data_IF_949696544336
#
_entry.id   IF_949696544336
#
_cell.length_a   1.000
_cell.length_b   1.000
_cell.length_c   1.000
_cell.angle_alpha   90.00
_cell.angle_beta   90.00
_cell.angle_gamma   90.00
#
_symmetry.space_group_name_H-M   'P 1'
#
loop_
_entity.id
_entity.type
_entity.pdbx_description
1 polymer ?
#
# COMPACT_ATOMS: atom_id res chain seq x y z
N UNK A 1 -4.30 9.66 8.82
CA UNK A 1 -3.15 8.92 9.94
C UNK A 1 -1.30 9.16 9.83
N UNK A 2 -1.12 9.34 10.87
CA UNK A 2 0.23 9.69 10.82
C UNK A 2 1.24 8.59 11.18
N UNK A 3 1.88 8.12 10.07
CA UNK A 3 2.42 6.95 10.66
C UNK A 3 4.10 7.80 11.01
N UNK A 4 4.35 6.64 12.01
CA UNK A 4 6.06 7.06 12.34
C UNK A 4 7.15 5.81 12.19
N UNK A 5 8.34 5.75 11.61
CA UNK A 5 9.05 4.75 11.00
C UNK A 5 10.19 5.46 11.93
N UNK A 6 11.58 4.53 12.37
CA UNK A 6 12.61 5.03 12.29
C UNK A 6 13.33 4.74 11.27
N UNK A 7 14.14 5.73 10.59
CA UNK A 7 15.16 6.17 9.29
C UNK A 7 16.46 6.19 9.14
N UNK A 8 16.81 5.29 8.38
CA UNK A 8 17.92 4.26 8.36
C UNK A 8 19.46 6.05 8.97
N UNK A 9 18.85 6.71 8.70
CA UNK A 9 20.21 7.84 9.50
C UNK A 9 19.79 8.20 10.80
N UNK A 10 19.07 7.28 11.64
CA UNK A 10 18.53 7.30 13.08
C UNK A 10 17.65 8.38 13.65
N UNK A 11 16.84 8.97 12.65
CA UNK A 11 16.03 9.65 12.44
C UNK A 11 14.40 8.92 12.66
N UNK A 12 13.22 9.52 12.62
CA UNK A 12 11.95 9.43 12.36
C UNK A 12 11.31 10.06 11.16
N UNK A 13 11.23 8.90 10.30
CA UNK A 13 10.10 8.95 9.11
C UNK A 13 9.14 8.98 9.37
N UNK A 14 8.44 10.24 9.36
CA UNK A 14 6.71 10.54 9.15
C UNK A 14 5.85 10.09 7.57
N UNK A 15 4.80 9.79 7.70
CA UNK A 15 4.59 9.11 6.23
C UNK A 15 2.75 9.25 6.61
N UNK A 16 2.34 10.12 6.10
CA UNK A 16 0.70 10.13 6.32
C UNK A 16 0.20 9.27 5.54
N UNK A 17 -0.49 8.06 6.03
CA UNK A 17 -1.52 7.43 5.38
C UNK A 17 -3.02 8.04 4.97
N UNK A 18 -3.49 7.60 3.56
CA UNK A 18 -4.72 8.21 3.38
C UNK A 18 -5.28 7.20 2.95
N UNK A 19 -6.80 7.17 2.53
CA UNK A 19 -8.20 6.43 2.81
C UNK A 19 -8.40 6.77 1.23
N UNK A 20 -9.37 6.07 1.06
CA UNK A 20 -10.30 6.74 -0.54
C UNK A 20 -11.49 6.38 -0.46
N UNK A 21 -12.16 5.37 0.76
CA UNK A 21 -13.10 5.33 1.20
C UNK A 21 -13.29 4.43 1.78
N UNK A 22 -14.91 4.42 2.42
CA UNK A 22 -15.40 4.04 3.68
C UNK A 22 -15.44 2.71 3.70
N UNK A 23 -15.20 1.66 3.99
CA UNK A 23 -15.13 0.53 3.57
C UNK A 23 -14.14 -0.04 2.32
N UNK A 24 -14.32 -1.18 1.80
CA UNK A 24 -13.59 -1.43 0.96
C UNK A 24 -14.31 -2.74 0.03
N UNK A 25 -14.39 -2.26 -1.27
CA UNK A 25 -15.19 -3.52 -2.01
C UNK A 25 -14.17 -4.77 -2.14
N UNK A 26 -12.92 -4.87 -1.98
CA UNK A 26 -12.00 -5.61 -2.32
C UNK A 26 -11.99 -6.96 -1.61
N UNK A 27 -12.87 -6.94 -0.33
CA UNK A 27 -13.06 -7.89 0.31
C UNK A 27 -11.54 -8.69 1.00
N UNK A 28 -10.46 -8.60 0.82
CA UNK A 28 -9.19 -9.01 0.94
C UNK A 28 -9.34 -9.60 2.54
N UNK A 29 -9.10 -11.04 2.44
CA UNK A 29 -9.87 -11.94 3.74
C UNK A 29 -8.98 -11.33 5.06
N UNK A 30 -7.08 -10.73 4.87
CA UNK A 30 -6.41 -10.71 5.83
C UNK A 30 -6.63 -8.71 6.88
N UNK A 31 -7.76 -8.11 5.65
CA UNK A 31 -7.64 -6.80 5.94
C UNK A 31 -8.63 -6.24 6.63
N UNK A 32 -8.60 -5.83 7.71
CA UNK A 32 -9.52 -5.23 9.01
C UNK A 32 -10.68 -4.53 8.29
N UNK A 33 -10.18 -3.93 7.16
CA UNK A 33 -11.33 -2.79 6.40
C UNK A 33 -12.30 -3.50 5.59
N UNK A 34 -11.79 -5.02 5.63
CA UNK A 34 -12.93 -5.56 4.71
C UNK A 34 -14.06 -5.96 5.22
N UNK A 35 -13.81 -6.10 6.75
CA UNK A 35 -14.63 -6.37 7.45
C UNK A 35 -16.04 -5.13 7.66
N UNK A 36 -15.81 -4.87 7.32
CA UNK A 36 -16.52 -3.17 7.40
C UNK A 36 -17.40 -3.29 6.04
N UNK A 37 -17.12 -4.65 4.85
CA UNK A 37 -17.92 -4.24 3.37
C UNK A 37 -17.83 -2.98 3.02
N UNK A 38 -17.79 -2.50 1.79
CA UNK A 38 -18.17 -0.93 1.24
C UNK A 38 -19.35 -0.61 1.76
N UNK A 39 -18.84 0.69 1.85
CA UNK A 39 -19.86 1.75 2.12
C UNK A 39 -20.20 3.00 1.02
N UNK A 40 -18.89 3.86 0.59
CA UNK A 40 -18.83 4.77 -0.27
C UNK A 40 -17.76 5.24 -0.66
N UNK A 41 -17.31 5.75 -1.70
CA UNK A 41 -16.28 6.61 -2.22
C UNK A 41 -15.84 7.67 -1.58
N UNK A 42 -14.79 8.05 -0.95
CA UNK A 42 -14.34 10.12 -0.38
C UNK A 42 -14.49 10.43 -1.94
N UNK A 43 -14.86 11.83 -1.22
CA UNK A 43 -15.15 12.74 -2.34
C UNK A 43 -13.01 13.32 -2.36
N UNK A 44 -12.97 14.10 -3.50
CA UNK A 44 -11.36 14.85 -3.26
C UNK A 44 -11.25 15.08 -2.20
N UNK A 45 -12.42 16.07 -1.70
CA UNK A 45 -12.28 17.17 -0.80
C UNK A 45 -11.62 16.49 0.73
N UNK A 46 -12.69 15.02 0.64
CA UNK A 46 -12.45 14.10 1.99
C UNK A 46 -11.09 13.61 2.28
N UNK A 47 -10.63 13.52 0.75
CA UNK A 47 -9.11 12.75 0.77
C UNK A 47 -8.35 14.08 1.11
N UNK A 48 -8.28 15.33 0.46
CA UNK A 48 -7.52 16.26 0.68
C UNK A 48 -7.89 16.42 3.12
N UNK A 49 -8.83 16.68 2.76
CA UNK A 49 -8.80 16.77 4.38
C UNK A 49 -8.10 15.85 5.16
N UNK A 50 -7.90 14.31 5.06
CA UNK A 50 -7.02 13.74 6.02
C UNK A 50 -5.64 14.85 6.30
N UNK A 51 -4.86 15.61 5.11
CA UNK A 51 -3.83 15.93 5.28
C UNK A 51 -3.87 16.94 6.50
N UNK A 52 -4.66 18.25 6.79
CA UNK A 52 -4.69 19.67 7.35
C UNK A 52 -4.60 19.23 8.76
N UNK A 53 -4.62 18.56 9.68
CA UNK A 53 -4.56 18.14 10.80
C UNK A 53 -2.51 18.07 10.84
N UNK A 54 -2.34 17.97 9.85
CA UNK A 54 -0.69 17.44 9.72
C UNK A 54 0.39 18.61 8.67
N UNK A 55 -0.96 20.19 8.65
CA UNK A 55 -0.01 20.77 7.88
C UNK A 55 -0.65 21.98 8.25
N UNK A 56 0.81 22.66 8.85
CA UNK A 56 0.86 24.47 9.16
C UNK A 56 1.05 25.25 7.91
N UNK A 57 0.36 26.25 8.08
CA UNK A 57 0.74 27.16 7.14
C UNK A 57 0.74 28.49 7.86
N UNK A 58 1.62 29.58 7.51
CA UNK A 58 2.14 30.54 8.00
C UNK A 58 2.50 31.70 6.54
N UNK A 59 2.43 33.00 7.41
CA UNK A 59 2.65 34.06 6.00
C UNK A 59 3.74 34.46 6.79
N UNK A 60 4.72 34.96 5.92
CA UNK A 60 5.91 35.21 5.90
C UNK A 60 6.35 36.26 4.81
N UNK A 61 6.34 37.81 5.00
CA UNK A 61 6.78 38.66 3.85
C UNK A 61 5.50 38.59 2.61
N UNK A 62 4.08 38.07 3.27
CA UNK A 62 3.17 38.61 2.17
C UNK A 62 3.23 36.42 1.28
N UNK A 63 3.99 35.94 1.54
CA UNK A 63 3.98 34.84 1.12
C UNK A 63 3.40 33.56 2.10
N UNK A 64 2.84 32.54 1.45
CA UNK A 64 2.00 31.54 1.73
C UNK A 64 3.40 30.10 2.36
N UNK A 65 3.62 30.15 3.47
CA UNK A 65 4.43 28.97 3.94
C UNK A 65 3.64 27.93 4.52
N UNK A 66 3.93 26.49 4.07
CA UNK A 66 3.20 25.49 4.33
C UNK A 66 4.54 24.67 5.08
N UNK A 67 4.16 24.01 5.86
CA UNK A 67 4.90 23.11 6.80
C UNK A 67 4.17 21.81 7.31
N UNK A 68 4.82 20.91 6.38
CA UNK A 68 4.25 19.36 6.34
C UNK A 68 5.22 18.39 7.66
N UNK A 69 4.24 17.91 8.80
CA UNK A 69 4.52 16.66 9.81
C UNK A 69 4.97 16.01 8.83
N UNK A 70 4.83 15.54 7.95
CA UNK A 70 5.02 14.38 7.09
C UNK A 70 6.23 14.84 6.00
N UNK A 71 7.11 13.66 5.54
CA UNK A 71 7.74 13.42 4.28
C UNK A 71 7.37 12.54 3.12
N UNK A 72 6.34 11.47 3.39
CA UNK A 72 5.65 10.99 2.09
C UNK A 72 4.11 10.95 2.37
N UNK A 73 3.70 10.17 1.44
CA UNK A 73 1.96 10.32 1.61
C UNK A 73 1.88 8.91 1.32
N UNK A 74 1.36 7.96 1.18
CA UNK A 74 1.07 6.70 0.92
C UNK A 74 -0.97 6.41 0.99
N UNK A 75 -1.22 6.06 -0.33
CA UNK A 75 -2.53 5.47 -0.19
C UNK A 75 -2.70 4.33 -0.11
N UNK A 76 -2.53 3.95 1.34
CA UNK A 76 -2.97 2.52 2.02
C UNK A 76 -3.64 2.34 2.67
N UNK A 77 -4.53 3.61 3.01
CA UNK A 77 -5.59 3.34 4.16
C UNK A 77 -6.52 2.56 3.47
N UNK A 78 -7.81 3.02 4.03
CA UNK A 78 -9.04 2.43 3.76
C UNK A 78 -9.88 2.13 2.02
N UNK A 79 -9.97 1.42 1.71
CA UNK A 79 -10.27 1.22 -0.04
C UNK A 79 -9.53 1.48 -0.80
N UNK A 80 -10.04 0.73 -2.04
CA UNK A 80 -9.48 0.49 -3.52
C UNK A 80 -9.46 1.32 -3.73
N UNK A 81 -7.90 2.43 -4.07
CA UNK A 81 -7.62 3.48 -4.55
C UNK A 81 -8.06 3.76 -6.42
N UNK A 82 -8.00 2.58 -7.19
CA UNK A 82 -8.13 2.43 -8.47
C UNK A 82 -10.05 2.37 -8.84
N UNK A 83 -10.47 1.55 -7.63
CA UNK A 83 -11.90 2.03 -7.70
C UNK A 83 -12.44 3.68 -7.59
N UNK A 84 -11.65 4.45 -6.90
CA UNK A 84 -12.24 5.97 -6.78
C UNK A 84 -11.24 7.05 -7.20
N UNK A 85 -10.43 6.00 -8.66
CA UNK A 85 -9.44 6.87 -9.34
C UNK A 85 -9.64 8.17 -9.40
N UNK A 86 -11.02 8.89 -10.06
CA UNK A 86 -11.11 9.90 -10.23
C UNK A 86 -11.28 11.24 -9.11
N UNK A 87 -11.65 10.84 -8.16
CA UNK A 87 -11.61 11.84 -6.77
C UNK A 87 -10.05 11.68 -6.34
N UNK A 88 -9.50 10.13 -6.22
CA UNK A 88 -8.21 9.90 -6.16
C UNK A 88 -6.96 10.70 -6.75
N UNK A 89 -7.26 10.84 -8.23
CA UNK A 89 -6.56 11.80 -9.00
C UNK A 89 -6.69 12.98 -8.80
N UNK A 90 -7.75 13.64 -8.87
CA UNK A 90 -8.10 15.19 -7.96
C UNK A 90 -7.54 15.51 -7.22
N UNK A 91 -7.54 14.56 -5.96
CA UNK A 91 -7.16 14.90 -4.55
C UNK A 91 -5.29 14.97 -4.96
N UNK A 92 -4.80 14.05 -5.39
CA UNK A 92 -3.14 14.08 -5.75
C UNK A 92 -2.78 14.92 -6.55
N UNK A 93 -3.42 15.64 -7.94
CA UNK A 93 -2.89 17.15 -8.13
C UNK A 93 -3.28 17.99 -7.22
N UNK A 94 -4.29 18.44 -6.35
CA UNK A 94 -4.11 19.15 -5.36
C UNK A 94 -2.83 18.95 -4.52
N UNK A 95 -2.35 18.13 -3.89
CA UNK A 95 -1.42 17.81 -3.20
C UNK A 95 0.36 17.66 -4.05
N UNK A 96 -0.07 17.48 -5.53
CA UNK A 96 1.03 18.01 -6.06
C UNK A 96 1.65 19.53 -6.70
N UNK A 97 -0.16 19.94 -7.17
CA UNK A 97 -0.10 21.51 -7.09
C UNK A 97 1.01 22.70 -6.95
N UNK A 98 1.62 23.19 -7.20
CA UNK A 98 2.92 24.57 -6.87
C UNK A 98 2.41 25.06 -6.20
N UNK A 99 1.28 25.81 -6.90
CA UNK A 99 0.01 26.29 -6.27
C UNK A 99 -0.79 26.09 -4.68
N UNK A 100 -0.28 25.10 -4.15
CA UNK A 100 -1.56 24.19 -3.68
C UNK A 100 -0.23 23.90 -2.66
N UNK A 101 -0.30 22.51 -2.45
CA UNK A 101 0.83 21.64 -1.74
C UNK A 101 2.00 21.80 -2.01
N UNK A 102 2.15 21.67 -3.12
CA UNK A 102 3.44 21.52 -3.43
C UNK A 102 4.30 20.25 -3.38
N UNK A 103 3.52 19.52 -3.22
CA UNK A 103 4.48 18.03 -2.64
C UNK A 103 4.70 17.01 -3.50
N UNK A 104 5.67 16.78 -3.93
CA UNK A 104 6.58 15.90 -4.79
C UNK A 104 6.22 14.76 -5.45
N UNK A 105 5.44 14.74 -6.07
CA UNK A 105 4.89 13.25 -7.26
C UNK A 105 5.41 12.01 -6.53
N UNK A 106 6.37 12.13 -6.61
CA UNK A 106 7.81 10.93 -6.22
C UNK A 106 7.89 10.50 -4.44
N UNK A 107 7.35 11.28 -3.71
CA UNK A 107 7.18 11.13 -2.45
C UNK A 107 5.57 10.96 -2.23
N UNK A 108 4.48 10.41 -3.14
CA UNK A 108 3.32 9.88 -2.90
C UNK A 108 3.37 8.49 -3.71
N UNK A 109 3.09 7.23 -2.86
CA UNK A 109 2.84 5.96 -3.65
C UNK A 109 1.33 5.41 -3.28
N UNK A 110 0.63 5.13 -4.39
CA UNK A 110 -0.50 4.68 -4.31
C UNK A 110 -0.28 3.25 -4.66
N UNK A 111 -1.34 2.39 -3.50
CA UNK A 111 -1.23 0.72 -3.66
C UNK A 111 -2.42 0.07 -4.26
N UNK A 112 -2.55 -0.87 -4.85
CA UNK A 112 -3.77 -1.42 -5.61
C UNK A 112 -3.87 -2.99 -5.10
N UNK A 113 -4.49 -3.29 -4.98
CA UNK A 113 -5.02 -4.84 -4.97
C UNK A 113 -4.90 -5.91 -6.33
N UNK A 114 -4.85 -4.47 -7.20
CA UNK A 114 -4.37 -4.96 -8.76
C UNK A 114 -5.70 -4.79 -9.79
N UNK A 115 -6.72 -4.05 -9.81
CA UNK A 115 -7.38 -4.05 -10.74
C UNK A 115 -6.80 -3.67 -11.83
N UNK A 116 -6.70 -4.49 -12.61
CA UNK A 116 -5.93 -4.28 -13.98
C UNK A 116 -6.29 -3.91 -15.19
N UNK A 117 -7.76 -3.66 -15.46
CA UNK A 117 -8.28 -2.57 -16.31
C UNK A 117 -7.87 -1.13 -16.53
N UNK A 118 -7.88 -0.90 -15.05
CA UNK A 118 -7.41 0.33 -14.56
C UNK A 118 -6.47 0.72 -14.64
N UNK A 119 -5.19 -0.44 -13.90
CA UNK A 119 -3.53 -0.19 -14.31
C UNK A 119 -2.85 0.12 -15.50
N UNK A 120 -3.66 -0.75 -16.66
CA UNK A 120 -3.34 -1.13 -17.48
C UNK A 120 -3.91 0.54 -18.62
N UNK A 121 -4.39 1.24 -18.27
CA UNK A 121 -4.68 2.31 -18.25
C UNK A 121 -3.91 3.66 -17.75
N UNK A 122 -3.52 3.63 -16.61
CA UNK A 122 -2.83 4.37 -15.52
C UNK A 122 -1.23 5.59 -16.73
N UNK A 123 -0.74 4.43 -17.41
CA UNK A 123 0.61 5.00 -18.51
C UNK A 123 -0.55 6.68 -19.12
N UNK A 124 -1.41 6.07 -20.10
CA UNK A 124 -1.79 6.97 -20.61
C UNK A 124 -2.55 8.26 -20.01
N UNK A 125 -3.22 8.31 -18.60
CA UNK A 125 -3.77 8.88 -17.93
C UNK A 125 -2.59 9.78 -17.14
N UNK A 126 -1.00 9.67 -17.39
CA UNK A 126 0.05 10.29 -17.14
C UNK A 126 0.54 10.40 -15.74
N UNK A 127 -0.01 8.94 -15.09
CA UNK A 127 0.02 8.95 -13.82
C UNK A 127 1.59 8.98 -13.15
N UNK A 128 1.98 10.20 -12.66
CA UNK A 128 2.97 10.37 -11.87
C UNK A 128 3.39 10.09 -10.46
N UNK A 129 2.68 9.14 -10.18
CA UNK A 129 3.11 8.54 -8.98
C UNK A 129 3.77 7.08 -8.51
N UNK A 130 4.71 6.96 -7.40
CA UNK A 130 4.60 5.50 -6.86
C UNK A 130 3.65 4.48 -7.35
N UNK A 131 3.83 3.25 -7.47
CA UNK A 131 2.83 2.64 -8.21
C UNK A 131 3.74 1.28 -6.94
N UNK A 132 2.42 0.96 -5.62
CA UNK A 132 2.71 -0.61 -4.94
C UNK A 132 1.73 -1.71 -5.66
N UNK A 133 1.92 -2.78 -5.78
CA UNK A 133 0.95 -3.54 -6.05
C UNK A 133 0.68 -4.78 -5.00
N UNK A 134 -0.41 -4.71 -3.92
CA UNK A 134 -0.61 -5.82 -3.09
C UNK A 134 -0.50 -7.35 -3.68
N UNK A 135 0.34 -8.05 -3.90
CA UNK A 135 0.48 -9.40 -4.68
C UNK A 135 -0.03 -9.94 -3.69
N UNK A 136 0.66 -9.99 -2.65
CA UNK A 136 0.22 -11.18 -1.42
C UNK A 136 0.33 -12.79 -1.60
N UNK A 137 0.54 -13.38 -2.69
CA UNK A 137 0.53 -14.37 -3.24
C UNK A 137 1.11 -14.97 -4.98
N UNK A 138 2.07 -15.47 -4.66
CA UNK A 138 2.93 -15.57 -6.17
C UNK A 138 2.75 -16.86 -6.69
N UNK A 139 1.01 -17.71 -6.23
CA UNK A 139 0.32 -18.20 -7.51
C UNK A 139 -1.26 -18.16 -7.25
N UNK A 140 -1.87 -17.97 -8.72
CA UNK A 140 -2.90 -17.87 -8.69
C UNK A 140 -4.28 -18.45 -7.81
N UNK A 141 -3.56 -19.74 -6.85
CA UNK A 141 -3.98 -20.65 -6.46
C UNK A 141 -3.85 -19.85 -4.75
N UNK A 142 -2.69 -19.25 -4.71
CA UNK A 142 -2.37 -18.78 -2.63
C UNK A 142 -3.12 -17.34 -2.67
N UNK A 143 -2.96 -16.37 -4.33
CA UNK A 143 -3.61 -15.37 -4.08
C UNK A 143 -5.31 -15.45 -3.95
N UNK A 144 -5.84 -15.87 -4.23
CA UNK A 144 -7.39 -16.10 -4.65
C UNK A 144 -7.79 -16.77 -2.92
N UNK A 145 -6.85 -17.45 -2.30
CA UNK A 145 -7.36 -18.11 -1.15
C UNK A 145 -7.41 -16.89 0.09
N UNK A 146 -6.75 -15.94 -0.50
CA UNK A 146 -6.43 -14.35 0.41
C UNK A 146 -7.29 -13.39 -0.31
N UNK A 147 -7.33 -13.22 -1.42
CA UNK A 147 -7.70 -12.47 -2.33
C UNK A 147 -8.70 -12.60 -3.33
N UNK A 148 -10.05 -12.30 -2.87
CA UNK A 148 -11.30 -12.46 -3.53
C UNK A 148 -10.92 -12.17 -5.40
N UNK A 149 -10.48 -10.49 -5.31
CA UNK A 149 -10.56 -9.87 -6.65
C UNK A 149 -9.26 -10.64 -7.53
N UNK A 150 -8.88 -11.86 -7.23
CA UNK A 150 -8.24 -12.49 -8.09
C UNK A 150 -8.93 -13.76 -9.09
N UNK A 151 -9.97 -13.72 -8.45
CA UNK A 151 -11.12 -14.33 -9.66
C UNK A 151 -11.49 -13.46 -11.30
N UNK A 152 -11.57 -12.39 -10.49
CA UNK A 152 -11.73 -11.50 -11.65
C UNK A 152 -10.06 -10.70 -12.20
N UNK A 153 -9.10 -10.87 -11.79
CA UNK A 153 -7.70 -10.21 -12.30
C UNK A 153 -7.05 -11.17 -11.72
N UNK A 154 -6.72 -12.41 -12.89
CA UNK A 154 -5.56 -13.43 -12.30
C UNK A 154 -4.18 -12.57 -12.57
N UNK A 155 -3.24 -13.37 -11.83
CA UNK A 155 -2.13 -12.99 -11.75
C UNK A 155 -1.10 -12.77 -13.26
N UNK A 156 -1.71 -13.85 -13.85
CA UNK A 156 -0.97 -13.51 -15.82
C UNK A 156 -1.71 -12.50 -16.00
N UNK A 157 -3.25 -11.58 -15.89
CA UNK A 157 -3.48 -10.33 -15.77
C UNK A 157 -2.97 -9.38 -15.39
N UNK A 158 -2.67 -9.62 -14.48
CA UNK A 158 -2.40 -8.26 -13.54
C UNK A 158 -0.84 -8.07 -13.60
N UNK A 159 0.07 -9.17 -13.70
CA UNK A 159 1.01 -8.77 -14.08
C UNK A 159 1.22 -8.22 -15.73
N UNK A 160 0.78 -8.74 -16.17
CA UNK A 160 1.10 -8.05 -17.99
C UNK A 160 0.82 -6.30 -17.63
N UNK A 161 -0.90 -5.98 -17.06
CA UNK A 161 -0.75 -4.41 -16.80
C UNK A 161 0.19 -3.56 -15.72
N UNK A 162 1.03 -4.69 -14.71
CA UNK A 162 2.17 -3.90 -14.30
C UNK A 162 3.61 -3.84 -15.07
N UNK A 163 3.29 -4.82 -16.24
CA UNK A 163 4.42 -4.82 -16.94
C UNK A 163 4.88 -3.93 -17.98
N UNK A 164 3.44 -3.18 -18.67
CA UNK A 164 3.04 -2.58 -19.29
C UNK A 164 3.05 -0.94 -18.69
N UNK A 165 2.78 -0.74 -17.29
CA UNK A 165 3.14 0.38 -16.62
C UNK A 165 4.46 0.15 -16.27
N UNK A 166 5.08 -0.58 -15.82
CA UNK A 166 6.51 -0.42 -15.65
C UNK A 166 7.79 -0.19 -17.11
N UNK A 167 7.17 -0.25 -18.00
CA UNK A 167 8.13 0.07 -19.27
C UNK A 167 7.72 1.03 -19.94
N UNK A 168 6.27 1.72 -19.75
CA UNK A 168 5.88 3.21 -20.22
C UNK A 168 5.80 3.76 -19.57
N UNK A 169 6.44 3.55 -17.89
CA UNK A 169 6.40 4.98 -17.02
C UNK A 169 8.03 4.87 -17.31
N UNK A 170 8.99 3.99 -16.64
CA UNK A 170 10.38 3.72 -16.39
C UNK A 170 10.85 3.95 -15.02
N UNK A 171 9.49 3.15 -14.58
CA UNK A 171 9.36 3.41 -12.85
C UNK A 171 9.33 1.92 -12.03
N UNK A 172 9.87 1.83 -11.05
CA UNK A 172 10.08 0.56 -10.52
C UNK A 172 8.81 0.57 -9.15
N UNK A 173 8.54 -0.55 -9.39
CA UNK A 173 6.44 -1.22 -9.11
C UNK A 173 7.44 -1.67 -7.80
N UNK A 174 6.82 -1.85 -6.58
CA UNK A 174 6.74 -2.20 -5.33
C UNK A 174 5.95 -3.21 -5.05
N UNK A 175 5.86 -4.81 -5.21
CA UNK A 175 5.44 -5.67 -4.53
C UNK A 175 5.50 -5.75 -2.53
N UNK A 176 4.22 -5.13 -2.37
CA UNK A 176 3.75 -5.64 -1.36
C UNK A 176 2.96 -6.94 -0.48
N UNK A 177 3.96 -8.03 -0.18
CA UNK A 177 3.81 -8.90 0.37
C UNK A 177 3.62 -9.62 1.72
N UNK A 178 2.50 -9.83 2.25
CA UNK A 178 2.25 -9.70 3.82
C UNK A 178 2.55 -11.80 4.03
N UNK A 179 2.89 -11.77 4.95
CA UNK A 179 3.62 -13.08 5.24
C UNK A 179 2.94 -13.48 6.40
N UNK A 180 1.96 -14.55 6.03
CA UNK A 180 0.71 -15.59 6.75
C UNK A 180 1.11 -16.85 6.52
N UNK A 181 1.55 -17.43 8.70
CA UNK A 181 1.78 -18.82 8.55
C UNK A 181 0.87 -19.55 7.76
N UNK A 182 1.59 -20.87 7.12
CA UNK A 182 0.90 -22.00 6.34
C UNK A 182 0.26 -21.74 5.36
N UNK A 183 -0.20 -20.10 4.56
CA UNK A 183 -1.06 -19.06 3.49
C UNK A 183 -0.15 -19.40 2.70
N UNK A 184 1.05 -18.00 2.73
CA UNK A 184 1.69 -17.93 1.47
C UNK A 184 3.14 -18.04 1.98
N UNK A 185 3.56 -18.44 3.00
CA UNK A 185 4.86 -18.38 3.82
C UNK A 185 5.90 -19.58 3.27
N UNK A 186 5.60 -20.33 2.13
CA UNK A 186 6.22 -21.29 1.68
C UNK A 186 7.01 -20.91 0.55
N UNK A 187 8.21 -22.29 0.87
CA UNK A 187 9.38 -21.78 -0.14
C UNK A 187 9.55 -21.20 -1.33
N UNK A 188 8.26 -22.98 -1.97
CA UNK A 188 7.62 -22.01 -3.05
C UNK A 188 7.19 -20.77 -3.59
N UNK A 189 6.25 -20.50 -3.03
CA UNK A 189 6.02 -18.99 -2.86
C UNK A 189 6.82 -18.17 -2.84
N UNK A 190 7.97 -18.10 -2.15
CA UNK A 190 9.49 -17.66 -2.01
C UNK A 190 9.68 -17.34 -3.65
N UNK A 191 10.31 -18.69 -4.20
CA UNK A 191 10.31 -18.74 -5.48
C UNK A 191 9.81 -17.96 -6.68
N UNK A 192 8.52 -17.91 -6.47
CA UNK A 192 7.24 -17.81 -7.53
C UNK A 192 7.60 -16.03 -7.51
N UNK A 193 7.59 -15.66 -6.31
CA UNK A 193 7.33 -14.47 -5.95
C UNK A 193 9.12 -13.78 -6.58
N UNK A 194 10.06 -14.29 -6.05
CA UNK A 194 11.60 -13.76 -6.87
C UNK A 194 11.54 -14.01 -8.04
N UNK A 195 10.71 -14.46 -8.86
CA UNK A 195 10.64 -15.09 -10.27
C UNK A 195 9.91 -13.78 -10.88
N UNK A 196 8.56 -13.27 -10.66
CA UNK A 196 7.41 -12.32 -10.62
C UNK A 196 8.76 -10.85 -10.32
N UNK A 197 9.22 -10.64 -9.17
CA UNK A 197 10.12 -9.53 -9.04
C UNK A 197 11.05 -9.69 -9.95
N UNK A 198 11.91 -10.05 -10.20
CA UNK A 198 12.54 -10.13 -11.55
C UNK A 198 12.06 -9.37 -12.99
N UNK A 199 10.94 -10.30 -13.39
CA UNK A 199 10.29 -10.08 -14.39
C UNK A 199 9.85 -8.75 -14.27
N UNK A 200 9.55 -8.12 -13.81
CA UNK A 200 8.73 -7.05 -13.71
C UNK A 200 9.68 -5.96 -12.97
N UNK A 201 11.07 -6.21 -13.02
CA UNK A 201 12.29 -4.97 -11.92
C UNK A 201 11.57 -4.65 -10.47
N UNK A 202 11.11 -5.46 -9.93
CA UNK A 202 10.25 -4.80 -8.88
C UNK A 202 11.12 -4.70 -7.63
N UNK A 203 10.54 -4.30 -6.56
CA UNK A 203 10.99 -4.20 -5.26
C UNK A 203 9.74 -4.94 -4.32
N UNK A 204 10.46 -5.97 -3.59
CA UNK A 204 9.48 -6.62 -2.72
C UNK A 204 9.70 -6.12 -0.98
N UNK A 205 8.66 -6.22 -0.76
CA UNK A 205 8.30 -5.29 0.65
C UNK A 205 7.21 -6.12 0.99
N UNK A 206 8.58 -7.51 2.07
CA UNK A 206 7.93 -8.10 2.92
C UNK A 206 7.00 -7.31 4.30
N UNK A 207 6.02 -7.73 4.67
CA UNK A 207 5.27 -7.39 5.69
C UNK A 207 5.13 -8.94 6.65
N UNK A 208 5.37 -8.47 8.14
CA UNK A 208 5.17 -9.84 8.69
C UNK A 208 3.66 -9.00 9.18
N UNK A 209 2.69 -10.56 9.02
CA UNK A 209 1.17 -10.21 9.31
C UNK A 209 1.19 -9.89 10.54
N UNK A 210 0.17 -9.15 10.71
CA UNK A 210 -0.16 -8.09 11.81
C UNK A 210 -1.43 -8.72 12.23
N UNK A 211 -1.76 -9.69 13.49
CA UNK A 211 -3.10 -10.26 14.15
C UNK A 211 -4.22 -9.07 14.00
N UNK A 212 -4.99 -9.69 13.40
CA UNK A 212 -6.29 -8.88 13.15
C UNK A 212 -7.41 -9.74 13.96
N UNK A 213 -8.07 -9.37 15.24
CA UNK A 213 -8.59 -9.81 16.12
C UNK A 213 -9.88 -10.68 15.55
N UNK A 214 -10.51 -10.57 14.67
CA UNK A 214 -11.44 -11.37 14.06
C UNK A 214 -11.11 -12.21 13.10
N UNK A 215 -9.94 -12.40 12.84
CA UNK A 215 -9.50 -13.75 11.76
C UNK A 215 -8.33 -14.59 12.56
N UNK A 216 -8.89 -15.61 11.98
CA UNK A 216 -7.80 -17.07 12.41
C UNK A 216 -6.43 -17.00 11.91
N UNK A 217 -5.99 -16.16 11.61
CA UNK A 217 -4.38 -16.16 10.82
C UNK A 217 -3.71 -15.31 11.26
N UNK A 218 -2.42 -16.51 11.35
CA UNK A 218 -1.69 -16.37 12.29
C UNK A 218 -0.14 -15.42 11.33
N UNK A 219 0.76 -14.96 12.01
CA UNK A 219 2.38 -14.49 11.36
C UNK A 219 2.53 -15.50 11.22
N UNK A 220 3.43 -15.21 10.32
CA UNK A 220 4.60 -16.61 9.74
C UNK A 220 5.67 -16.53 11.02
N UNK A 221 6.52 -17.55 11.28
CA UNK A 221 7.67 -17.90 12.63
C UNK A 221 8.36 -16.71 12.06
N UNK A 222 9.58 -16.41 13.01
CA UNK A 222 10.66 -15.73 13.01
C UNK A 222 11.40 -16.74 11.72
N UNK A 223 12.07 -18.05 12.16
CA UNK A 223 12.56 -18.57 11.11
C UNK A 223 12.23 -18.58 9.63
N UNK A 224 11.18 -18.64 9.76
CA UNK A 224 10.41 -19.29 8.31
C UNK A 224 10.46 -18.00 7.46
N UNK A 225 10.47 -17.06 8.53
CA UNK A 225 10.56 -15.42 7.51
C UNK A 225 11.79 -15.41 7.20
N UNK A 226 13.13 -15.83 7.86
CA UNK A 226 14.37 -15.20 7.64
C UNK A 226 14.50 -16.57 6.41
N UNK A 227 13.54 -17.95 6.24
CA UNK A 227 14.32 -18.68 5.09
C UNK A 227 13.71 -18.59 4.02
N UNK A 228 12.78 -17.38 4.31
CA UNK A 228 11.84 -16.96 2.49
C UNK A 228 12.86 -16.33 2.45
N UNK A 229 13.19 -15.07 3.63
CA UNK A 229 13.91 -13.81 2.55
C UNK A 229 15.33 -14.13 1.96
N UNK A 230 15.80 -15.64 2.44
CA UNK A 230 17.57 -15.76 1.90
C UNK A 230 16.78 -16.55 0.55
N UNK A 231 16.21 -17.69 0.36
CA UNK A 231 15.76 -17.85 -1.11
C UNK A 231 15.50 -16.57 -1.95
N UNK A 232 14.88 -14.75 -1.19
CA UNK A 232 14.68 -13.56 -2.48
C UNK A 232 16.52 -13.30 -2.65
N UNK A 233 17.18 -13.52 -1.51
CA UNK A 233 18.32 -13.49 -1.57
C UNK A 233 19.06 -14.08 -2.41
N UNK A 234 19.36 -15.21 -2.32
CA UNK A 234 19.90 -16.56 -3.66
C UNK A 234 19.36 -16.08 -4.85
N UNK A 235 17.65 -16.13 -4.98
CA UNK A 235 17.52 -14.85 -6.30
C UNK A 235 18.08 -14.56 -6.73
N UNK A 236 18.74 -13.59 -6.15
CA UNK A 236 19.05 -12.39 -6.39
C UNK A 236 18.15 -11.14 -6.24
N UNK A 237 16.75 -11.38 -5.72
CA UNK A 237 15.51 -10.48 -5.81
C UNK A 237 15.73 -9.39 -4.79
N UNK A 238 15.37 -8.03 -5.28
CA UNK A 238 15.18 -6.95 -4.60
C UNK A 238 14.42 -6.86 -3.66
N UNK A 239 14.31 -7.12 -2.03
CA UNK A 239 13.58 -6.58 -0.92
C UNK A 239 13.71 -6.20 -0.26
N UNK A 240 13.16 -5.64 0.66
CA UNK A 240 12.79 -5.11 2.30
C UNK A 240 11.99 -5.95 3.27
N UNK A 241 12.45 -6.83 4.58
CA UNK A 241 11.93 -6.76 5.63
C UNK A 241 11.40 -6.45 6.55
N UNK A 242 10.27 -5.54 6.30
CA UNK A 242 9.61 -4.93 7.55
C UNK A 242 9.82 -5.26 8.83
N UNK A 243 11.15 -4.60 9.63
CA UNK A 243 11.37 -4.71 10.81
C UNK A 243 10.00 -4.32 11.68
N UNK A 244 9.63 -4.93 13.02
CA UNK A 244 8.92 -4.79 13.78
C UNK A 244 9.19 -4.05 14.47
N UNK A 245 8.89 -2.63 15.10
CA UNK A 245 8.93 -2.14 15.90
C UNK A 245 7.95 -1.60 17.02
N UNK A 246 8.25 -2.43 18.14
CA UNK A 246 6.88 -1.95 19.16
C UNK A 246 5.65 -2.45 18.70
N UNK A 247 5.04 -3.65 20.17
CA UNK A 247 3.35 -3.56 19.96
C UNK A 247 2.92 -2.64 20.46
N UNK A 248 2.95 -0.98 20.51
CA UNK A 248 2.69 -0.26 21.23
C UNK A 248 1.81 0.84 20.01
N UNK A 249 2.32 0.66 18.59
CA UNK A 249 1.81 1.36 17.69
C UNK A 249 0.86 0.79 16.89
N UNK A 250 -0.74 0.44 17.03
CA UNK A 250 -1.89 0.02 16.74
C UNK A 250 -2.45 0.55 15.05
N UNK A 251 -1.03 1.29 14.62
CA UNK A 251 -1.19 1.94 13.37
C UNK A 251 -0.39 0.90 12.02
N UNK A 252 -0.84 -0.16 12.21
CA UNK A 252 -0.44 -1.41 11.31
C UNK A 252 -1.53 -1.60 10.29
N UNK A 253 -0.44 -1.71 8.77
CA UNK A 253 -1.45 -1.57 7.62
C UNK A 253 -2.41 -3.01 7.87
N UNK A 254 -4.11 -2.40 7.47
CA UNK A 254 -4.76 -3.74 7.29
C UNK A 254 -5.88 -3.56 8.97
N UNK A 255 -5.15 -2.58 10.14
CA UNK A 255 -5.78 -2.48 11.25
C UNK A 255 -6.77 -1.12 11.42
N UNK A 256 -6.13 -0.29 10.50
CA UNK A 256 -7.18 1.14 10.49
C UNK A 256 -8.88 1.16 10.95
N UNK A 257 -9.32 0.32 10.44
CA UNK A 257 -10.80 0.44 10.99
C UNK A 257 -11.31 -0.36 12.16
N UNK A 258 -10.26 -0.49 13.05
CA UNK A 258 -10.84 -1.25 14.06
C UNK A 258 -10.88 0.02 15.63
N UNK A 259 -9.98 0.64 15.47
CA UNK A 259 -10.39 2.30 16.78
C UNK A 259 -11.62 2.70 16.68
N UNK A 260 -12.09 3.56 15.61
CA UNK A 260 -13.25 4.05 16.01
C UNK A 260 -14.30 3.34 16.17
N UNK A 261 -14.59 2.01 16.51
CA UNK A 261 -16.20 1.36 17.13
C UNK A 261 -15.41 1.41 18.90
N UNK A 262 -14.76 1.85 18.88
CA UNK A 262 -14.76 1.65 20.67
C UNK A 262 -14.64 2.92 21.41
N UNK A 263 -15.43 4.28 20.77
CA UNK A 263 -16.24 5.03 21.69
C UNK A 263 -17.09 4.94 22.65
N UNK A 264 -16.87 5.30 23.96
CA UNK A 264 -18.20 5.04 24.94
C UNK A 264 -19.64 5.00 24.21
N UNK A 265 -20.66 4.12 24.95
CA UNK A 265 -21.93 4.10 24.37
C UNK A 265 -22.36 5.39 25.55
#
# INVERSE_FOLDING_TARGET
>A
MLLKAPSEDGGIRKTLCLSTQVGCACACKFCASALRGFVRNLTAEEIISQALPFVEETIDNGKRIRRFEFENIVVMGMGEPLINYTNLMSALKVFNSAEKFAFGARRITVSTCGIADRLEKLPEDGFPYRLAISLHGATDEVRGKIMPINSRFPLARLLGAAEKFSKSCGRMITLEYILIKNVNDSFEQARELAKIAKRLHAHINLIPYNKVPALSWQRSDAGRRAAFARILDEAGASYTLRREKGSEIDAACGQLALKKSLGPQ
#
